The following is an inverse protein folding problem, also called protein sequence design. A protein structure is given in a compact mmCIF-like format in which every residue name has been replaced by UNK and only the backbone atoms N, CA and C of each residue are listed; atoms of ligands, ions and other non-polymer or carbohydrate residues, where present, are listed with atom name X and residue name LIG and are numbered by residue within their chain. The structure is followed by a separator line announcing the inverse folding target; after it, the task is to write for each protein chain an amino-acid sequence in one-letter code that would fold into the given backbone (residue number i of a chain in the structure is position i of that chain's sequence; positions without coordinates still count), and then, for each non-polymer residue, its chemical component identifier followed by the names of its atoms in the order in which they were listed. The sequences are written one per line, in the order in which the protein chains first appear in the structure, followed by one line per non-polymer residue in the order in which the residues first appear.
data_IF_046557128493
#
_entry.id   IF_046557128493
#
_cell.length_a   1.000
_cell.length_b   1.000
_cell.length_c   1.000
_cell.angle_alpha   90.00
_cell.angle_beta   90.00
_cell.angle_gamma   90.00
#
_symmetry.space_group_name_H-M   'P 1'
#
loop_
_entity.id
_entity.type
_entity.pdbx_description
1 polymer ?
#
# COMPACT_ATOMS: atom_id res chain seq x y z
N UNK A 1 -2.43 14.03 12.11
CA UNK A 1 -3.83 13.89 12.16
C UNK A 1 -3.70 13.02 13.56
N UNK A 2 -3.04 13.01 14.57
CA UNK A 2 -3.52 12.59 15.90
C UNK A 2 -4.94 13.43 16.40
N UNK A 3 -5.76 14.04 15.71
CA UNK A 3 -6.80 15.23 16.47
C UNK A 3 -7.86 15.01 15.44
N UNK A 4 -7.86 13.68 14.73
CA UNK A 4 -9.40 13.62 14.12
C UNK A 4 -9.78 11.90 15.24
N UNK A 5 -10.54 12.23 15.17
CA UNK A 5 -11.47 11.20 16.77
C UNK A 5 -11.27 9.64 15.59
N UNK A 6 -11.10 9.80 14.22
CA UNK A 6 -11.48 9.14 12.89
C UNK A 6 -9.95 8.50 12.63
N UNK A 7 -10.04 7.06 12.26
CA UNK A 7 -8.88 6.83 12.34
C UNK A 7 -8.58 6.75 10.24
N UNK A 8 -7.78 7.61 10.07
CA UNK A 8 -7.04 7.87 8.87
C UNK A 8 -7.69 7.73 7.55
N UNK A 9 -7.71 6.23 7.74
CA UNK A 9 -8.50 5.18 6.30
C UNK A 9 -10.11 5.14 6.26
N UNK A 10 -10.53 5.52 7.03
CA UNK A 10 -12.03 6.13 7.49
C UNK A 10 -12.80 7.27 7.07
N UNK A 11 -11.31 8.43 6.63
CA UNK A 11 -11.56 9.43 6.30
C UNK A 11 -12.17 10.07 5.06
N UNK A 12 -13.49 10.77 5.04
CA UNK A 12 -13.94 10.70 3.61
C UNK A 12 -13.12 12.04 2.56
N UNK A 13 -13.30 11.20 1.53
CA UNK A 13 -12.84 11.96 0.30
C UNK A 13 -13.56 12.19 -0.79
N UNK A 14 -14.22 13.48 -1.18
CA UNK A 14 -15.41 13.03 -2.48
C UNK A 14 -16.18 12.62 -2.23
N UNK A 15 -17.17 12.33 -0.81
CA UNK A 15 -18.02 11.04 -0.72
C UNK A 15 -17.53 9.73 -0.32
N UNK A 16 -16.74 9.34 -0.12
CA UNK A 16 -16.31 8.20 -0.26
C UNK A 16 -14.70 8.22 0.63
N UNK A 17 -15.07 6.97 1.90
CA UNK A 17 -13.58 6.65 2.45
C UNK A 17 -12.62 6.28 1.75
N UNK A 18 -11.25 6.72 2.47
CA UNK A 18 -9.94 6.28 2.16
C UNK A 18 -9.47 4.89 1.33
N UNK A 19 -9.97 4.41 2.65
CA UNK A 19 -9.81 2.72 2.40
C UNK A 19 -10.69 2.01 1.22
N UNK A 20 -12.19 2.39 0.77
CA UNK A 20 -12.64 2.21 0.18
C UNK A 20 -12.56 2.44 -1.42
N UNK A 21 -11.50 3.99 -1.56
CA UNK A 21 -11.12 3.68 -2.77
C UNK A 21 -9.63 3.28 -3.65
N UNK A 22 -8.73 2.92 -2.17
CA UNK A 22 -7.57 2.26 -2.50
C UNK A 22 -8.24 0.32 -2.54
N UNK A 23 -9.35 -0.19 -1.97
CA UNK A 23 -9.94 -1.34 -2.18
C UNK A 23 -10.46 -1.58 -3.82
N UNK A 24 -11.28 -0.39 -4.32
CA UNK A 24 -11.75 -0.28 -5.39
C UNK A 24 -10.47 -0.91 -6.75
N UNK A 25 -9.49 -0.01 -6.36
CA UNK A 25 -8.39 -0.18 -7.42
C UNK A 25 -8.27 -1.46 -7.29
N UNK A 26 -7.74 -2.20 -6.22
CA UNK A 26 -7.29 -3.16 -6.76
C UNK A 26 -8.67 -4.38 -7.01
N UNK A 27 -9.89 -4.35 -6.48
CA UNK A 27 -11.11 -4.91 -6.47
C UNK A 27 -11.55 -5.22 -7.75
N UNK A 28 -11.42 -3.99 -8.69
CA UNK A 28 -11.43 -3.77 -10.55
C UNK A 28 -10.09 -4.70 -11.11
N UNK A 29 -9.48 -4.45 -10.63
CA UNK A 29 -7.60 -5.29 -11.34
C UNK A 29 -8.40 -6.64 -11.97
N UNK A 30 -8.29 -6.93 -12.94
CA UNK A 30 -9.10 -8.16 -13.15
C UNK A 30 -8.01 -9.62 -12.53
N UNK A 31 -6.41 -9.16 -12.79
CA UNK A 31 -5.58 -10.35 -12.17
C UNK A 31 -4.76 -10.05 -10.58
N UNK A 32 -6.52 -10.02 -10.01
CA UNK A 32 -6.58 -9.60 -8.25
C UNK A 32 -7.70 -10.51 -8.40
N UNK A 33 -7.40 -12.29 -7.38
CA UNK A 33 -8.28 -12.70 -7.32
C UNK A 33 -9.34 -12.12 -6.10
N UNK A 34 -8.44 -12.02 -5.18
CA UNK A 34 -8.93 -12.22 -4.09
C UNK A 34 -8.76 -11.17 -2.97
N UNK A 35 -9.35 -10.33 -1.63
CA UNK A 35 -8.64 -9.36 -1.41
C UNK A 35 -8.89 -9.85 0.24
N UNK A 36 -7.50 -9.87 1.34
CA UNK A 36 -7.75 -9.65 2.79
C UNK A 36 -7.87 -8.54 3.06
N UNK A 37 -8.44 -8.45 4.30
CA UNK A 37 -8.11 -6.76 4.73
C UNK A 37 -7.12 -7.27 6.44
N UNK A 38 -6.47 -6.81 6.70
CA UNK A 38 -5.73 -6.71 8.31
C UNK A 38 -6.41 -5.38 8.75
N UNK A 39 -6.85 -5.33 9.97
CA UNK A 39 -7.73 -3.76 10.65
C UNK A 39 -8.10 -3.94 12.03
N UNK A 40 -7.97 -3.08 12.88
CA UNK A 40 -8.28 -3.05 14.09
C UNK A 40 -9.83 -3.52 14.21
N UNK A 41 -9.96 -4.87 15.39
CA UNK A 41 -10.22 -5.64 15.65
C UNK A 41 -11.51 -5.01 16.18
N UNK A 42 -11.68 -4.21 16.83
CA UNK A 42 -13.19 -3.04 16.98
C UNK A 42 -13.73 -2.51 16.02
N UNK A 43 -13.24 -2.61 14.62
CA UNK A 43 -13.39 -2.15 13.23
C UNK A 43 -14.06 -2.61 12.39
N UNK A 44 -14.05 -4.63 12.85
CA UNK A 44 -13.96 -5.20 11.59
C UNK A 44 -15.84 -5.06 11.13
N UNK A 45 -16.14 -5.25 11.91
CA UNK A 45 -18.16 -4.86 12.02
C UNK A 45 -18.28 -3.69 10.73
N UNK A 46 -17.95 -2.33 11.29
CA UNK A 46 -17.77 -1.69 10.91
C UNK A 46 -16.99 -1.73 8.99
N UNK A 47 -16.24 -2.33 8.63
CA UNK A 47 -15.50 -2.23 7.54
C UNK A 47 -16.16 -3.26 6.49
N UNK A 48 -17.07 -4.28 7.02
CA UNK A 48 -17.77 -5.07 6.09
C UNK A 48 -18.80 -4.26 6.02
N UNK A 49 -19.51 -3.67 6.85
CA UNK A 49 -20.77 -2.59 6.46
C UNK A 49 -20.79 -1.72 5.71
N UNK A 50 -19.13 -1.43 5.32
CA UNK A 50 -18.49 -0.43 4.28
C UNK A 50 -18.38 -0.77 2.97
N UNK A 51 -17.66 -1.84 2.99
CA UNK A 51 -17.79 -3.03 2.02
C UNK A 51 -18.93 -3.43 1.19
N UNK A 52 -20.35 -3.52 1.68
CA UNK A 52 -21.35 -3.68 1.59
C UNK A 52 -21.94 -2.68 1.29
N UNK A 53 -21.80 -1.42 1.60
CA UNK A 53 -22.40 -0.19 1.10
C UNK A 53 -22.00 0.27 -0.15
N UNK A 54 -20.42 0.08 -0.41
CA UNK A 54 -19.73 0.45 -1.42
C UNK A 54 -19.74 -0.64 -2.78
N UNK A 55 -20.05 -1.99 -2.32
CA UNK A 55 -20.42 -3.16 -3.19
C UNK A 55 -18.78 -3.35 -3.35
N UNK A 56 -17.88 -3.30 -3.01
CA UNK A 56 -16.49 -3.74 -2.96
C UNK A 56 -16.74 -5.28 -3.38
N UNK A 57 -16.61 -5.69 -4.93
CA UNK A 57 -15.91 -6.94 -4.45
C UNK A 57 -14.90 -7.72 -4.14
N UNK A 58 -14.64 -9.05 -4.31
CA UNK A 58 -13.20 -9.82 -3.97
C UNK A 58 -12.67 -9.84 -2.44
N UNK A 59 -13.52 -9.27 -1.98
CA UNK A 59 -12.97 -9.07 -0.08
C UNK A 59 -13.57 -10.52 0.15
N UNK A 60 -12.70 -11.26 0.82
CA UNK A 60 -13.19 -12.62 1.17
C UNK A 60 -12.72 -12.69 2.54
N UNK A 61 -12.31 -12.12 3.24
CA UNK A 61 -11.45 -12.08 4.90
C UNK A 61 -11.61 -10.62 5.05
N UNK A 62 -11.76 -10.76 6.64
CA UNK A 62 -10.78 -9.07 7.70
C UNK A 62 -10.60 -9.77 8.88
N UNK A 63 -9.42 -9.81 8.57
CA UNK A 63 -8.38 -10.32 9.87
C UNK A 63 -8.21 -8.88 11.69
N UNK A 64 -8.38 -9.32 12.29
CA UNK A 64 -7.60 -8.28 13.40
C UNK A 64 -5.82 -8.27 13.04
N UNK A 65 -5.87 -6.99 13.08
CA UNK A 65 -4.39 -6.42 12.88
C UNK A 65 -3.44 -6.87 14.20
N UNK A 66 -2.31 -6.53 14.09
CA UNK A 66 -0.97 -7.05 15.02
C UNK A 66 -0.63 -6.05 15.74
N UNK A 67 0.04 -6.10 16.91
CA UNK A 67 0.46 -5.08 17.76
C UNK A 67 1.02 -3.77 17.10
N UNK A 68 1.77 -4.16 15.82
CA UNK A 68 2.26 -3.16 14.89
C UNK A 68 1.95 -3.26 13.17
N UNK A 69 2.77 -2.59 11.96
CA UNK A 69 2.41 -2.97 10.64
C UNK A 69 2.81 -4.20 10.04
N UNK A 70 3.96 -4.71 11.23
CA UNK A 70 4.64 -6.25 10.66
C UNK A 70 3.56 -7.36 11.25
N UNK A 71 2.94 -7.31 12.48
CA UNK A 71 2.45 -8.36 12.97
C UNK A 71 0.94 -8.32 12.64
N UNK A 72 0.59 -7.03 11.80
CA UNK A 72 -0.95 -7.00 11.03
C UNK A 72 -0.71 -7.61 9.78
N UNK A 73 0.66 -7.51 9.02
CA UNK A 73 0.81 -7.94 7.84
C UNK A 73 0.85 -9.73 7.95
N UNK A 74 1.43 -9.58 8.82
CA UNK A 74 1.59 -11.53 9.35
C UNK A 74 0.05 -12.26 9.01
N UNK A 75 -0.65 -11.20 10.14
CA UNK A 75 -2.31 -12.36 10.10
C UNK A 75 -3.06 -11.96 8.78
N UNK A 76 -2.46 -10.80 7.89
CA UNK A 76 -3.30 -11.12 6.64
C UNK A 76 -2.18 -12.47 5.93
N UNK A 77 -1.21 -12.33 6.33
CA UNK A 77 -0.66 -13.20 5.00
C UNK A 77 -1.23 -14.99 5.92
N UNK A 78 -1.42 -15.52 7.14
CA UNK A 78 -1.72 -16.19 7.28
C UNK A 78 -2.51 -16.65 6.71
N UNK A 79 -3.62 -15.69 6.90
CA UNK A 79 -4.96 -15.73 6.06
C UNK A 79 -5.36 -16.22 4.47
N UNK A 80 -4.68 -15.15 4.73
CA UNK A 80 -4.21 -15.64 2.25
C UNK A 80 -3.96 -17.13 2.43
N UNK A 81 -2.48 -17.52 3.15
CA UNK A 81 -2.12 -18.58 3.20
C UNK A 81 -2.79 -20.20 3.13
N UNK A 82 -4.55 -19.69 3.41
CA UNK A 82 -5.81 -21.07 4.12
C UNK A 82 -6.10 -21.17 2.58
N UNK A 83 -6.02 -20.33 1.60
CA UNK A 83 -6.65 -20.47 0.35
C UNK A 83 -5.76 -20.66 -0.80
N UNK A 84 -4.56 -19.98 -1.13
CA UNK A 84 -2.93 -19.55 -2.12
C UNK A 84 -2.32 -20.55 -1.92
N UNK A 85 -1.50 -21.03 -3.43
CA UNK A 85 -0.52 -21.69 -3.47
C UNK A 85 0.79 -21.30 -3.12
N UNK A 86 1.73 -22.15 -2.72
CA UNK A 86 3.25 -21.28 -2.45
C UNK A 86 3.78 -20.60 -3.48
N UNK A 87 3.32 -20.46 -4.59
CA UNK A 87 3.72 -19.95 -5.99
C UNK A 87 2.87 -18.39 -6.22
N UNK A 88 1.74 -18.51 -5.89
CA UNK A 88 0.99 -17.20 -6.12
C UNK A 88 1.49 -16.09 -5.51
N UNK A 89 0.90 -14.97 -6.29
CA UNK A 89 1.34 -13.85 -5.74
C UNK A 89 0.69 -12.79 -4.59
N UNK A 90 1.26 -12.32 -3.40
CA UNK A 90 0.58 -11.90 -3.01
C UNK A 90 0.99 -10.68 -2.87
N UNK A 91 0.34 -9.58 -3.13
CA UNK A 91 0.56 -7.63 -2.81
C UNK A 91 0.42 -7.06 -1.71
N UNK A 92 0.83 -6.57 -1.05
CA UNK A 92 0.95 -6.49 0.78
C UNK A 92 1.13 -4.43 0.27
N UNK A 93 0.08 -3.69 0.85
CA UNK A 93 -0.26 -2.59 0.52
C UNK A 93 -1.13 -1.95 1.49
N UNK A 94 -0.76 -0.28 1.45
CA UNK A 94 -1.17 0.12 2.93
C UNK A 94 -2.48 0.39 2.45
N UNK A 95 -3.58 0.51 3.39
CA UNK A 95 -5.33 0.50 2.80
C UNK A 95 -5.49 2.26 3.07
N UNK A 96 -4.43 2.96 2.62
CA UNK A 96 -4.30 4.64 2.86
C UNK A 96 -3.82 5.34 1.52
N UNK A 97 -3.61 4.39 0.55
CA UNK A 97 -3.08 4.39 -0.71
C UNK A 97 -4.01 4.98 -2.12
N UNK A 98 -5.18 5.75 -2.37
CA UNK A 98 -6.04 5.51 -2.98
C UNK A 98 -5.75 6.08 -4.64
N UNK A 99 -4.78 6.09 -4.92
CA UNK A 99 -4.03 6.85 -6.01
C UNK A 99 -3.49 5.87 -6.59
N UNK A 100 -3.18 4.24 -6.34
CA UNK A 100 -2.96 3.59 -7.38
C UNK A 100 -3.30 3.04 -8.69
N UNK A 101 -2.45 3.33 -9.34
CA UNK A 101 -3.31 2.93 -10.95
C UNK A 101 -3.10 1.27 -11.11
N UNK A 102 -4.21 0.77 -12.30
CA UNK A 102 -3.96 -0.16 -12.49
C UNK A 102 -3.15 -0.97 -13.20
N UNK A 103 -2.01 0.05 -14.05
CA UNK A 103 -0.35 0.14 -14.56
C UNK A 103 0.39 -0.53 -13.72
N UNK A 104 0.31 0.55 -12.56
CA UNK A 104 1.41 0.06 -11.33
C UNK A 104 1.03 -1.39 -10.32
N UNK A 105 -0.39 -1.89 -10.57
CA UNK A 105 -1.07 -3.22 -10.09
C UNK A 105 -0.04 -4.16 -10.87
N UNK A 106 -0.15 -4.43 -12.31
CA UNK A 106 -0.03 -4.71 -12.96
C UNK A 106 1.55 -5.15 -13.18
N UNK A 107 2.44 -4.05 -13.15
CA UNK A 107 3.54 -4.22 -13.25
C UNK A 107 3.85 -4.85 -12.25
N UNK A 108 3.45 -4.42 -10.80
CA UNK A 108 3.91 -5.29 -9.39
C UNK A 108 3.91 -6.76 -9.61
N UNK A 109 2.64 -7.34 -10.41
CA UNK A 109 2.31 -8.91 -10.46
C UNK A 109 3.28 -9.21 -11.37
N UNK A 110 3.42 -8.91 -12.44
CA UNK A 110 4.92 -9.19 -13.63
C UNK A 110 6.07 -8.66 -12.87
N UNK A 111 6.17 -7.96 -12.10
CA UNK A 111 7.79 -7.69 -11.44
C UNK A 111 7.64 -9.56 -10.83
N UNK A 112 7.16 -9.65 -9.76
CA UNK A 112 6.87 -10.33 -8.63
C UNK A 112 6.99 -11.79 -9.16
N UNK A 113 6.26 -12.29 -10.39
CA UNK A 113 5.61 -13.49 -11.07
C UNK A 113 7.26 -13.67 -11.60
N UNK A 114 8.14 -12.60 -12.21
CA UNK A 114 9.49 -12.73 -12.84
C UNK A 114 10.87 -13.24 -11.80
N UNK A 115 10.49 -12.10 -10.76
CA UNK A 115 11.65 -12.06 -9.59
C UNK A 115 11.31 -12.92 -8.42
N UNK A 116 10.22 -12.98 -8.24
CA UNK A 116 9.42 -13.35 -6.54
C UNK A 116 9.27 -11.98 -5.81
N UNK A 117 9.71 -11.02 -6.00
CA UNK A 117 10.03 -10.04 -5.49
C UNK A 117 9.68 -8.82 -6.18
N UNK A 118 8.73 -7.86 -6.01
CA UNK A 118 8.52 -6.45 -6.84
C UNK A 118 8.36 -5.15 -5.54
N UNK A 119 8.92 -4.25 -5.90
CA UNK A 119 8.80 -3.09 -4.79
C UNK A 119 9.01 -1.69 -5.69
N UNK A 120 7.76 -1.50 -5.96
CA UNK A 120 7.69 0.36 -6.60
C UNK A 120 8.40 1.00 -6.06
N UNK A 121 9.36 2.05 -6.49
CA UNK A 121 10.40 3.16 -6.11
C UNK A 121 10.40 3.88 -6.92
N UNK A 122 10.05 5.18 -6.30
CA UNK A 122 10.30 6.79 -6.99
C UNK A 122 11.96 7.35 -6.90
N UNK A 123 12.72 7.55 -7.49
CA UNK A 123 14.17 8.38 -7.59
C UNK A 123 13.77 9.57 -6.40
N UNK A 124 14.69 9.21 -5.59
CA UNK A 124 14.63 10.50 -4.46
C UNK A 124 14.96 12.06 -5.69
N UNK A 125 13.77 13.11 -5.19
CA UNK A 125 14.49 14.61 -6.41
C UNK A 125 15.21 15.39 -5.01
N UNK A 126 14.87 15.11 -3.74
CA UNK A 126 15.94 16.14 -2.61
C UNK A 126 17.14 15.20 -2.79
N UNK A 127 18.01 16.51 -1.79
CA UNK A 127 19.47 16.12 -1.19
C UNK A 127 18.91 15.05 -0.25
N UNK A 128 19.32 13.88 0.46
CA UNK A 128 19.21 12.97 1.33
C UNK A 128 20.17 13.23 2.34
N UNK A 129 20.61 13.40 3.77
CA UNK A 129 21.31 13.19 4.36
C UNK A 129 21.16 12.16 5.59
N UNK A 130 22.39 11.96 6.05
CA UNK A 130 22.23 11.15 7.28
C UNK A 130 22.39 11.72 8.67
N UNK A 131 21.22 11.77 9.84
CA UNK A 131 21.87 12.51 10.78
C UNK A 131 21.65 11.66 12.16
N UNK A 132 22.54 11.54 13.08
CA UNK A 132 22.20 10.12 14.37
C UNK A 132 21.32 11.10 15.05
N UNK A 133 21.23 12.59 15.72
CA UNK A 133 20.36 13.32 16.69
C UNK A 133 19.39 14.14 15.81
N UNK A 134 19.53 14.14 14.78
CA UNK A 134 18.66 15.17 13.80
C UNK A 134 19.00 16.61 13.78
N UNK A 135 19.87 16.83 14.50
CA UNK A 135 20.64 18.72 14.24
C UNK A 135 21.86 18.72 13.62
N UNK A 136 22.35 17.62 13.69
CA UNK A 136 23.55 17.89 13.13
C UNK A 136 23.95 16.61 12.11
N UNK A 137 25.07 17.02 10.92
CA UNK A 137 25.12 16.22 9.79
C UNK A 137 26.35 15.72 9.25
N UNK A 138 27.19 14.90 8.39
CA UNK A 138 28.50 15.12 8.55
C UNK A 138 28.10 14.39 7.19
N UNK A 139 27.08 13.79 7.17
CA UNK A 139 27.56 12.65 5.47
C UNK A 139 26.14 13.12 4.80
N UNK A 140 26.42 13.47 3.70
CA UNK A 140 25.13 13.01 2.29
C UNK A 140 25.34 11.94 1.87
N UNK A 141 24.16 11.70 1.34
CA UNK A 141 23.75 10.24 0.82
C UNK A 141 23.87 10.47 -0.86
N UNK A 142 24.33 9.74 -1.89
CA UNK A 142 24.36 9.58 -2.96
C UNK A 142 23.00 9.68 -3.82
N UNK A 143 22.44 11.11 -4.19
CA UNK A 143 20.80 11.14 -4.43
C UNK A 143 20.50 9.72 -5.54
N UNK A 144 21.52 10.03 -6.65
CA UNK A 144 21.24 8.91 -7.54
C UNK A 144 20.90 7.29 -7.19
N UNK A 145 21.83 6.71 -6.41
CA UNK A 145 21.46 5.85 -5.75
C UNK A 145 20.09 5.83 -4.87
N UNK A 146 19.59 6.79 -4.50
CA UNK A 146 18.43 7.07 -3.05
C UNK A 146 16.80 7.10 -4.03
N UNK A 147 16.11 5.96 -3.19
CA UNK A 147 14.86 5.52 -3.72
C UNK A 147 14.01 5.57 -2.68
N UNK A 148 12.85 6.28 -2.82
CA UNK A 148 11.46 6.18 -1.98
C UNK A 148 10.96 4.93 -2.37
N UNK A 149 10.27 4.37 -1.42
CA UNK A 149 9.93 2.57 -1.94
C UNK A 149 8.31 3.05 -1.71
N UNK A 150 7.43 2.18 -2.65
CA UNK A 150 6.10 2.61 -2.31
C UNK A 150 5.71 0.90 -1.94
N UNK A 151 4.18 0.93 -1.58
CA UNK A 151 3.01 0.38 -2.09
C UNK A 151 2.63 0.11 -3.51
N UNK A 152 1.29 -1.26 -4.12
CA UNK A 152 1.86 -2.37 -3.43
C UNK A 152 3.33 -3.01 -3.46
N UNK A 153 3.86 -4.06 -2.56
CA UNK A 153 5.13 -4.38 -2.46
C UNK A 153 4.46 -6.25 -2.98
N UNK A 154 4.88 -6.20 -4.29
CA UNK A 154 4.50 -8.26 -4.72
C UNK A 154 5.89 -9.06 -4.09
N UNK A 155 5.13 -9.76 -3.62
CA UNK A 155 5.61 -11.13 -3.19
C UNK A 155 5.34 -12.86 -3.82
N UNK A 156 6.17 -13.55 -4.23
CA UNK A 156 5.74 -15.17 -4.10
C UNK A 156 5.27 -15.59 -2.21
N UNK A 157 4.04 -16.12 -2.17
CA UNK A 157 3.51 -16.88 -0.98
C UNK A 157 4.65 -17.69 -0.09
N UNK A 158 5.21 -18.10 -0.99
CA UNK A 158 6.42 -18.80 -0.05
C UNK A 158 7.41 -18.16 0.36
N UNK A 159 8.07 -17.01 -0.21
CA UNK A 159 9.09 -16.66 -0.09
C UNK A 159 8.65 -15.53 1.01
N UNK A 160 7.76 -14.99 0.91
CA UNK A 160 7.31 -13.33 1.82
C UNK A 160 6.94 -14.18 3.65
N UNK A 161 5.93 -15.95 3.08
CA UNK A 161 5.31 -16.79 4.95
C UNK A 161 7.21 -16.85 5.23
N UNK A 162 7.97 -17.29 4.29
CA UNK A 162 9.37 -17.89 4.86
C UNK A 162 10.11 -16.54 5.26
N UNK A 163 10.27 -15.42 5.33
CA UNK A 163 10.45 -14.08 5.86
C UNK A 163 9.83 -13.83 7.04
N UNK A 164 8.95 -14.23 6.63
CA UNK A 164 8.10 -13.75 8.54
C UNK A 164 8.41 -14.96 9.47
N UNK A 165 8.51 -16.30 9.16
CA UNK A 165 8.94 -17.33 9.76
C UNK A 165 10.36 -17.19 10.54
N UNK A 166 11.10 -16.44 9.79
CA UNK A 166 12.50 -16.44 9.73
C UNK A 166 12.70 -15.23 10.81
N UNK A 167 11.59 -13.94 10.86
CA UNK A 167 11.63 -12.68 11.06
C UNK A 167 11.58 -13.34 13.16
N UNK A 168 10.16 -14.27 12.92
CA UNK A 168 9.94 -14.91 14.43
C UNK A 168 11.09 -15.34 14.89
N UNK A 169 11.77 -16.44 14.42
CA UNK A 169 12.87 -17.41 15.06
C UNK A 169 13.95 -16.60 15.26
N UNK A 170 14.11 -15.41 14.75
CA UNK A 170 15.79 -14.38 15.21
C UNK A 170 14.81 -12.79 15.54
N UNK A 171 13.64 -13.17 16.41
CA UNK A 171 13.50 -11.89 17.11
C UNK A 171 13.23 -10.50 16.34
N UNK A 172 13.41 -10.28 15.06
CA UNK A 172 12.80 -9.77 13.78
C UNK A 172 11.13 -8.91 14.75
N UNK A 173 10.91 -8.00 15.39
CA UNK A 173 9.68 -7.54 15.68
C UNK A 173 9.51 -6.24 14.80
N UNK A 174 10.03 -5.56 14.07
CA UNK A 174 9.27 -3.93 13.86
C UNK A 174 9.97 -3.62 12.37
N UNK A 175 10.11 -4.50 11.41
CA UNK A 175 10.81 -3.96 10.03
C UNK A 175 9.70 -3.12 9.59
N UNK A 176 10.27 -1.59 8.59
CA UNK A 176 9.19 -0.66 8.51
C UNK A 176 8.20 -1.27 7.77
N UNK A 177 9.14 -2.33 6.10
CA UNK A 177 8.50 -2.83 5.35
C UNK A 177 8.84 -4.17 4.82
N UNK A 178 8.13 -5.04 4.61
CA UNK A 178 8.14 -6.37 3.50
C UNK A 178 9.60 -6.55 2.91
N UNK A 179 10.03 -5.23 2.20
CA UNK A 179 11.03 -5.07 1.57
C UNK A 179 12.38 -5.01 2.16
N UNK A 180 12.20 -4.13 3.33
CA UNK A 180 13.44 -4.25 4.49
C UNK A 180 13.26 -5.08 5.54
N UNK A 181 12.40 -6.27 5.75
CA UNK A 181 12.52 -7.63 6.22
C UNK A 181 13.54 -8.09 5.31
N UNK A 182 12.63 -8.64 4.12
CA UNK A 182 13.73 -9.42 3.41
C UNK A 182 15.32 -8.95 3.66
N UNK A 183 15.54 -7.68 2.91
CA UNK A 183 16.93 -7.12 3.50
C UNK A 183 17.90 -7.33 4.90
N UNK A 184 16.92 -7.05 5.64
CA UNK A 184 17.32 -7.96 6.71
C UNK A 184 18.16 -9.03 7.26
N UNK A 185 17.28 -9.73 6.20
CA UNK A 185 17.28 -11.21 6.42
C UNK A 185 18.70 -11.85 5.05
N UNK A 186 19.19 -10.87 4.41
CA UNK A 186 20.01 -11.11 3.55
C UNK A 186 19.71 -11.05 2.38
N UNK A 187 18.92 -11.16 2.15
CA UNK A 187 18.11 -11.11 0.69
C UNK A 187 17.83 -9.82 -0.30
N UNK A 188 18.10 -10.31 -1.39
CA UNK A 188 17.48 -9.40 -2.66
C UNK A 188 16.32 -9.14 -3.10
N UNK A 189 15.96 -7.84 -3.01
CA UNK A 189 14.68 -7.70 -3.71
C UNK A 189 14.51 -6.72 -4.79
N UNK A 190 13.96 -7.03 -6.24
CA UNK A 190 13.19 -6.55 -7.14
C UNK A 190 12.84 -5.54 -6.90
N UNK A 191 13.48 -4.15 -7.31
CA UNK A 191 12.85 -2.71 -7.66
C UNK A 191 12.02 -2.36 -9.06
N UNK A 192 11.32 -1.84 -9.26
CA UNK A 192 10.75 -1.14 -10.58
C UNK A 192 9.86 0.40 -10.53
N UNK A 193 9.77 0.75 -11.27
CA UNK A 193 9.48 2.20 -11.80
C UNK A 193 8.10 2.61 -10.99
N UNK A 194 7.67 2.92 -9.80
CA UNK A 194 6.84 3.52 -8.97
C UNK A 194 5.96 4.94 -9.72
N UNK A 195 4.88 5.65 -9.34
CA UNK A 195 4.22 6.73 -9.48
C UNK A 195 4.10 7.40 -8.58
N UNK A 196 4.35 8.93 -8.74
CA UNK A 196 4.60 9.88 -8.27
C UNK A 196 3.50 10.51 -6.86
N UNK A 197 2.11 10.44 -8.12
CA UNK A 197 1.07 10.16 -7.01
C UNK A 197 0.48 9.25 -6.24
N UNK A 198 1.40 8.01 -6.59
CA UNK A 198 0.73 7.09 -5.21
C UNK A 198 1.25 7.56 -3.72
N UNK A 199 0.48 8.29 -3.34
CA UNK A 199 1.12 8.54 -2.01
C UNK A 199 0.31 7.87 -1.30
N UNK A 200 1.12 7.59 0.23
CA UNK A 200 0.63 7.33 1.78
C UNK A 200 0.16 7.91 2.33
N UNK A 201 -1.23 8.51 2.32
CA UNK A 201 -2.04 9.36 2.89
C UNK A 201 -2.10 9.25 4.73
N UNK A 202 -0.61 10.36 5.07
CA UNK A 202 -0.09 9.94 6.50
C UNK A 202 -0.56 11.95 7.38
N UNK A 203 -0.45 12.73 6.77
CA UNK A 203 -0.24 14.21 7.15
C UNK A 203 -1.58 14.87 6.52
N UNK A 204 -1.61 16.03 6.99
CA UNK A 204 -3.26 17.00 6.65
C UNK A 204 -2.18 17.20 5.25
N UNK A 205 -1.35 17.28 5.13
CA UNK A 205 -0.63 17.64 3.53
C UNK A 205 -1.59 16.21 2.81
N UNK A 206 -0.83 15.39 3.08
CA UNK A 206 -1.54 14.48 1.68
C UNK A 206 -2.93 14.54 1.48
N UNK A 207 -3.75 14.41 2.98
CA UNK A 207 -5.26 14.75 2.26
C UNK A 207 -5.16 15.53 1.58
N UNK A 208 -4.85 17.31 2.01
CA UNK A 208 -5.51 18.53 0.80
C UNK A 208 -4.36 17.78 -0.71
N UNK A 209 -3.44 17.56 -0.84
CA UNK A 209 -2.98 17.00 -1.92
C UNK A 209 -4.24 15.83 -2.36
N UNK A 210 -4.59 14.68 -2.14
CA UNK A 210 -5.81 13.79 -2.06
C UNK A 210 -6.93 14.77 -2.29
N UNK A 211 -7.64 15.87 -2.03
CA UNK A 211 -8.19 16.45 -2.19
C UNK A 211 -8.76 17.03 -3.76
N UNK A 212 -7.16 17.87 -3.54
CA UNK A 212 -6.96 18.66 -4.87
C UNK A 212 -6.67 17.94 -6.16
N UNK A 213 -6.15 16.61 -6.45
CA UNK A 213 -6.02 15.15 -7.45
C UNK A 213 -7.48 14.53 -7.32
N UNK A 214 -8.92 14.63 -6.41
CA UNK A 214 -10.13 14.51 -7.24
C UNK A 214 -11.00 15.78 -7.57
N UNK A 215 -10.71 16.69 -6.88
CA UNK A 215 -11.22 17.45 -7.59
C UNK A 215 -11.03 18.22 -9.25
N UNK A 216 -9.60 18.20 -9.63
CA UNK A 216 -8.81 18.05 -10.52
C UNK A 216 -9.92 17.13 -11.61
N UNK A 217 -9.47 16.03 -11.01
CA UNK A 217 -10.35 15.30 -11.83
C UNK A 217 -12.15 15.22 -12.37
N UNK A 218 -12.61 15.25 -11.17
CA UNK A 218 -13.87 15.87 -11.29
C UNK A 218 -14.01 17.12 -12.30
N UNK A 219 -13.39 18.06 -12.10
CA UNK A 219 -13.52 19.27 -13.36
C UNK A 219 -13.23 18.70 -14.24
N UNK A 220 -12.36 18.09 -14.49
CA UNK A 220 -11.60 17.76 -15.82
C UNK A 220 -12.70 16.86 -16.56
N UNK A 221 -13.73 15.87 -15.99
CA UNK A 221 -14.61 15.10 -16.69
C UNK A 221 -15.87 15.89 -16.70
N UNK A 222 -16.22 16.87 -15.89
CA UNK A 222 -17.34 18.28 -16.52
C UNK A 222 -17.21 19.03 -17.74
N UNK A 223 -15.80 19.19 -17.67
CA UNK A 223 -15.38 20.24 -18.86
C UNK A 223 -15.32 18.97 -20.33
N UNK A 224 -14.83 18.01 -20.26
CA UNK A 224 -15.42 16.82 -21.08
C UNK A 224 -16.83 16.83 -21.82
N UNK A 225 -17.88 16.87 -20.54
CA UNK A 225 -18.93 16.41 -20.95
C UNK A 225 -19.67 18.02 -21.82
N UNK A 226 -19.35 19.20 -21.18
CA UNK A 226 -19.89 20.04 -21.62
C UNK A 226 -19.14 20.60 -22.75
N UNK A 227 -18.11 20.05 -23.56
CA UNK A 227 -17.47 20.14 -24.43
C UNK A 227 -17.99 19.38 -25.54
N UNK A 228 -18.75 18.09 -24.90
CA UNK A 228 -19.48 16.85 -25.80
C UNK A 228 -20.72 17.50 -26.35
N UNK A 229 -21.24 18.38 -25.43
CA UNK A 229 -23.00 18.75 -25.66
C UNK A 229 -23.14 20.11 -26.26
N UNK A 230 -21.61 20.51 -26.63
CA UNK A 230 -21.11 22.32 -27.26
C UNK A 230 -21.90 23.13 -26.55
N UNK A 231 -21.92 23.21 -24.75
CA UNK A 231 -21.93 24.05 -24.06
C UNK A 231 -20.99 25.22 -24.12
#
# INVERSE_FOLDING_TARGET
MKSLDIPKQFINVDGKPIIIRTLENFASHPDVDDIVISCLADKIEYMWQLIGQYKVSKVTSIVPGGENGHGSIHNGLVEVQKFSDPGDIVLICDGVRPLISQSLISDCIETATKYETAVPVTPSIDSVLQSEDGETCCKSLPRKQMYITQAPQGYTMRKIMHAHNEAERLGITNPISSSELLIELGETVHIFKGERDNIKVTTPEDLRFLRSRYYYKSFKNFAKEELKYGL
#
